data_IF_746233675433
#
_entry.id   IF_746233675433
#
_cell.length_a   1.000
_cell.length_b   1.000
_cell.length_c   1.000
_cell.angle_alpha   90.00
_cell.angle_beta   90.00
_cell.angle_gamma   90.00
#
_symmetry.space_group_name_H-M   'P 1'
#
loop_
_entity.id
_entity.type
_entity.pdbx_description
1 polymer ?
#
# COMPACT_ATOMS: atom_id res chain seq x y z
N UNK A 1 23.79 4.30 31.56
CA UNK A 1 23.13 4.96 30.26
C UNK A 1 22.03 4.03 29.78
N UNK A 2 20.81 4.69 30.03
CA UNK A 2 19.84 3.89 29.92
C UNK A 2 19.48 4.55 28.30
N UNK A 3 19.32 4.15 27.39
CA UNK A 3 18.36 4.32 25.92
C UNK A 3 16.67 3.48 25.71
N UNK A 4 16.23 3.94 26.30
CA UNK A 4 14.77 3.49 26.02
C UNK A 4 14.67 4.52 24.69
N UNK A 5 14.65 3.66 23.51
CA UNK A 5 13.65 4.18 22.29
C UNK A 5 12.81 2.86 21.79
N UNK A 6 11.77 3.25 21.77
CA UNK A 6 10.92 2.42 21.89
C UNK A 6 10.11 2.55 20.48
N UNK A 7 10.98 2.09 19.83
CA UNK A 7 10.43 2.36 17.83
C UNK A 7 9.28 1.56 17.82
N UNK A 8 7.80 2.33 18.14
CA UNK A 8 6.58 2.13 17.70
C UNK A 8 6.84 2.91 16.37
N UNK A 9 6.78 1.97 15.81
CA UNK A 9 6.67 2.44 14.16
C UNK A 9 4.76 2.05 13.99
N UNK A 10 3.97 3.66 13.88
CA UNK A 10 2.38 3.54 14.47
C UNK A 10 2.21 3.13 12.79
N UNK A 11 2.12 1.95 12.71
CA UNK A 11 1.36 1.45 11.32
C UNK A 11 -0.31 1.80 10.50
N UNK A 12 -0.83 2.79 12.39
CA UNK A 12 -2.03 3.01 11.72
C UNK A 12 -2.37 4.30 10.96
N UNK A 13 -1.60 4.76 10.64
CA UNK A 13 -1.46 6.15 9.90
C UNK A 13 -1.99 5.84 8.57
N UNK A 14 -0.98 4.40 7.71
CA UNK A 14 -1.92 4.66 6.11
C UNK A 14 -3.14 4.04 5.99
N UNK A 15 -3.45 3.61 6.46
CA UNK A 15 -4.91 4.05 6.53
C UNK A 15 -5.80 4.78 6.52
N UNK A 16 -5.11 6.17 7.46
CA UNK A 16 -6.23 7.28 7.50
C UNK A 16 -6.03 8.19 6.72
N UNK A 17 -5.59 7.90 5.28
CA UNK A 17 -5.90 8.42 4.11
C UNK A 17 -7.20 8.24 3.65
N UNK A 18 -8.05 9.01 3.60
CA UNK A 18 -8.90 8.68 2.59
C UNK A 18 -8.81 8.58 1.37
N UNK A 19 -8.94 7.31 0.52
CA UNK A 19 -8.74 7.53 -0.87
C UNK A 19 -9.11 8.80 -1.51
N UNK A 20 -7.98 9.17 -2.18
CA UNK A 20 -8.26 10.44 -3.01
C UNK A 20 -9.62 10.21 -3.90
N UNK A 21 -10.77 11.14 -3.73
CA UNK A 21 -11.55 11.48 -4.71
C UNK A 21 -11.25 11.70 -6.06
N UNK A 22 -11.31 10.56 -6.75
CA UNK A 22 -11.68 10.55 -8.30
C UNK A 22 -12.77 10.93 -8.32
N UNK A 23 -13.06 12.77 -8.47
CA UNK A 23 -14.01 13.23 -8.97
C UNK A 23 -14.32 12.52 -10.41
N UNK A 24 -15.52 11.68 -10.23
CA UNK A 24 -16.43 12.10 -11.73
C UNK A 24 -16.91 13.54 -11.17
N UNK A 25 -16.70 14.19 -12.33
CA UNK A 25 -17.44 15.16 -12.02
C UNK A 25 -18.67 15.14 -11.84
N UNK A 26 -19.35 16.51 -11.26
CA UNK A 26 -20.95 16.39 -11.78
C UNK A 26 -21.59 16.11 -12.83
N UNK A 27 -21.91 14.52 -13.10
CA UNK A 27 -22.68 14.69 -14.39
C UNK A 27 -23.69 16.70 -15.14
N UNK A 28 -23.20 16.11 -16.42
CA UNK A 28 -24.27 17.48 -16.93
C UNK A 28 -25.40 17.27 -16.46
N UNK A 29 -26.14 18.26 -15.37
CA UNK A 29 -27.34 18.39 -14.51
C UNK A 29 -28.19 18.18 -16.19
N UNK A 30 -29.35 17.46 -16.69
CA UNK A 30 -30.28 17.51 -17.75
C UNK A 30 -30.97 18.50 -16.90
N UNK A 31 -31.42 19.40 -17.91
CA UNK A 31 -32.21 21.25 -17.46
C UNK A 31 -33.40 20.00 -17.86
N UNK A 32 -34.81 20.32 -16.55
CA UNK A 32 -35.69 19.58 -16.95
C UNK A 32 -36.38 19.96 -17.83
N UNK A 33 -36.57 18.96 -18.90
CA UNK A 33 -37.69 19.46 -20.24
C UNK A 33 -39.28 19.71 -19.72
N UNK A 34 -39.09 21.07 -19.88
CA UNK A 34 -40.76 21.42 -19.42
C UNK A 34 -41.45 20.80 -20.87
N UNK A 35 -42.10 19.79 -19.98
CA UNK A 35 -43.41 18.98 -21.32
C UNK A 35 -44.35 20.23 -21.28
N UNK A 36 -44.73 21.07 -22.31
CA UNK A 36 -46.10 21.65 -22.28
C UNK A 36 -47.13 20.35 -22.90
N UNK A 37 -48.11 20.34 -21.77
CA UNK A 37 -49.67 19.95 -22.07
C UNK A 37 -50.23 20.63 -22.59
N UNK A 38 -50.67 20.06 -24.00
CA UNK A 38 -51.91 20.72 -24.44
C UNK A 38 -52.83 22.07 -24.45
N UNK A 39 -52.87 22.46 -25.49
CA UNK A 39 -54.12 22.73 -26.07
C UNK A 39 -54.05 23.01 -27.82
N UNK A 40 -55.09 22.70 -28.55
CA UNK A 40 -55.36 22.53 -29.60
C UNK A 40 -55.93 23.60 -29.89
N UNK A 41 -55.36 24.65 -30.99
CA UNK A 41 -56.17 25.78 -31.33
C UNK A 41 -55.35 26.55 -32.80
N UNK A 42 -56.04 26.82 -33.53
CA UNK A 42 -55.74 27.64 -34.99
C UNK A 42 -54.99 26.91 -35.85
N UNK A 43 -54.93 26.06 -36.64
CA UNK A 43 -55.30 25.71 -37.96
C UNK A 43 -55.30 26.65 -38.75
N UNK A 44 -54.34 27.91 -39.03
CA UNK A 44 -53.74 28.72 -40.15
C UNK A 44 -53.00 28.93 -41.31
N UNK A 45 -53.95 27.84 -42.35
CA UNK A 45 -53.43 27.32 -43.41
C UNK A 45 -52.37 28.77 -44.02
N UNK A 46 -51.31 28.05 -44.42
CA UNK A 46 -50.75 28.89 -45.94
C UNK A 46 -51.11 27.99 -46.79
N UNK A 47 -52.20 29.00 -47.38
CA UNK A 47 -52.38 29.09 -49.14
C UNK A 47 -50.99 29.31 -49.48
N UNK A 48 -50.35 27.76 -50.06
CA UNK A 48 -49.49 28.35 -51.09
C UNK A 48 -48.91 27.25 -52.18
N UNK A 49 -50.46 27.50 -53.32
CA UNK A 49 -49.79 27.12 -54.56
C UNK A 49 -49.56 25.53 -54.49
N UNK A 50 -50.73 24.69 -54.78
CA UNK A 50 -50.50 23.33 -55.26
C UNK A 50 -50.20 22.83 -56.94
N UNK A 51 -49.02 23.36 -57.35
CA UNK A 51 -48.75 22.63 -58.07
C UNK A 51 -47.44 22.27 -58.17
N UNK A 52 -46.67 22.39 -57.65
CA UNK A 52 -44.96 21.64 -56.68
C UNK A 52 -45.26 20.89 -55.50
N UNK A 53 -45.93 20.43 -54.97
CA UNK A 53 -46.22 20.17 -53.64
C UNK A 53 -46.28 18.30 -53.62
N UNK A 54 -46.62 17.67 -54.34
CA UNK A 54 -46.69 16.33 -54.86
C UNK A 54 -44.40 15.72 -54.99
N UNK A 55 -43.96 16.71 -55.29
CA UNK A 55 -42.40 16.19 -55.40
C UNK A 55 -41.82 16.56 -53.89
N UNK A 56 -42.32 17.97 -53.60
CA UNK A 56 -41.88 18.14 -52.12
C UNK A 56 -41.96 17.17 -50.86
N UNK A 57 -43.16 16.85 -51.04
CA UNK A 57 -43.88 15.55 -49.82
C UNK A 57 -42.54 14.62 -50.25
N UNK A 58 -42.81 14.17 -51.79
CA UNK A 58 -41.43 12.77 -51.83
C UNK A 58 -40.55 12.64 -51.07
N UNK A 59 -39.78 14.19 -51.53
CA UNK A 59 -38.49 14.54 -51.17
C UNK A 59 -38.31 14.58 -49.67
N UNK A 60 -39.79 14.88 -48.82
CA UNK A 60 -39.78 14.77 -47.47
C UNK A 60 -39.21 13.28 -47.07
N UNK A 61 -40.35 12.42 -47.06
CA UNK A 61 -40.59 11.37 -46.97
C UNK A 61 -39.22 10.31 -47.01
N UNK A 62 -38.39 10.79 -48.41
CA UNK A 62 -36.84 9.86 -48.40
C UNK A 62 -36.34 10.66 -47.31
N UNK A 63 -36.12 12.15 -46.84
CA UNK A 63 -35.58 12.45 -46.17
C UNK A 63 -35.25 11.64 -44.30
N UNK A 64 -36.54 11.92 -44.57
CA UNK A 64 -37.52 11.01 -43.20
C UNK A 64 -36.81 9.12 -43.07
N UNK A 65 -37.00 8.44 -44.25
CA UNK A 65 -36.13 7.41 -44.34
C UNK A 65 -34.81 7.03 -44.02
N UNK A 66 -33.89 8.24 -44.77
CA UNK A 66 -32.72 8.53 -44.15
C UNK A 66 -32.00 8.89 -43.25
N UNK A 67 -32.65 9.82 -42.52
CA UNK A 67 -32.55 9.93 -40.92
C UNK A 67 -32.44 8.48 -40.36
N UNK A 68 -33.74 8.01 -40.18
CA UNK A 68 -34.03 6.90 -39.35
C UNK A 68 -33.11 5.93 -39.96
N UNK A 69 -32.52 5.68 -41.06
CA UNK A 69 -31.37 4.57 -41.32
C UNK A 69 -30.24 5.60 -40.57
N UNK A 70 -29.99 6.74 -40.58
CA UNK A 70 -28.33 6.73 -40.35
C UNK A 70 -28.33 6.86 -38.65
N UNK A 71 -29.71 7.37 -38.67
CA UNK A 71 -29.99 7.36 -36.73
C UNK A 71 -29.63 5.71 -36.11
N UNK A 72 -30.50 4.95 -36.75
CA UNK A 72 -30.43 3.53 -36.40
C UNK A 72 -28.91 3.14 -36.77
N UNK A 73 -28.39 3.71 -37.35
CA UNK A 73 -26.45 3.37 -37.64
C UNK A 73 -26.01 3.67 -36.81
N UNK A 74 -26.15 5.21 -35.91
CA UNK A 74 -25.23 5.99 -34.62
C UNK A 74 -25.53 5.29 -34.08
N UNK A 75 -27.06 4.92 -33.27
CA UNK A 75 -27.18 4.62 -32.55
C UNK A 75 -26.55 3.16 -32.12
N UNK A 76 -26.50 1.99 -33.05
CA UNK A 76 -25.61 0.78 -33.23
C UNK A 76 -24.03 1.60 -32.58
N UNK A 77 -23.55 2.56 -33.35
CA UNK A 77 -21.95 2.77 -33.42
C UNK A 77 -21.64 2.98 -32.07
N UNK A 78 -22.86 3.92 -31.46
CA UNK A 78 -22.45 4.90 -30.16
C UNK A 78 -22.95 3.15 -29.01
N UNK A 79 -23.59 2.66 -29.07
CA UNK A 79 -23.84 1.42 -27.86
C UNK A 79 -22.47 0.62 -28.50
N UNK A 80 -21.79 0.36 -29.54
CA UNK A 80 -20.98 -0.68 -29.88
C UNK A 80 -19.96 0.60 -29.12
N UNK A 81 -19.37 1.90 -28.92
CA UNK A 81 -18.33 1.97 -28.91
C UNK A 81 -18.30 2.48 -27.10
N UNK A 82 -19.43 2.76 -26.47
CA UNK A 82 -19.36 2.58 -25.22
C UNK A 82 -19.17 0.93 -24.80
N UNK A 83 -19.81 0.04 -25.13
CA UNK A 83 -19.16 -1.52 -24.96
C UNK A 83 -17.90 -1.62 -25.02
N UNK A 84 -16.95 -1.08 -25.94
CA UNK A 84 -15.78 -1.18 -25.78
C UNK A 84 -15.09 -0.68 -24.89
N UNK A 85 -15.89 0.54 -24.42
CA UNK A 85 -15.40 1.51 -23.55
C UNK A 85 -15.35 0.87 -21.73
N UNK A 86 -16.54 0.05 -22.05
CA UNK A 86 -16.71 -0.74 -20.69
C UNK A 86 -15.86 -2.29 -20.40
N UNK A 87 -15.54 -2.45 -21.54
CA UNK A 87 -14.44 -3.97 -21.78
C UNK A 87 -13.11 -3.25 -21.76
N UNK A 88 -12.66 -2.71 -22.13
CA UNK A 88 -11.34 -1.93 -21.66
C UNK A 88 -11.34 -1.39 -20.01
N UNK A 89 -12.53 -0.71 -19.42
CA UNK A 89 -12.12 -0.71 -17.85
C UNK A 89 -12.18 -1.74 -17.45
N UNK A 90 -13.15 -2.85 -17.69
CA UNK A 90 -13.10 -4.00 -17.23
C UNK A 90 -11.68 -4.92 -17.10
N UNK A 91 -10.90 -4.98 -18.40
CA UNK A 91 -9.64 -5.08 -18.65
C UNK A 91 -8.82 -4.65 -17.56
N UNK A 92 -8.92 -3.55 -17.34
CA UNK A 92 -8.09 -2.28 -17.08
C UNK A 92 -8.13 -2.39 -15.21
N UNK A 93 -9.58 -2.88 -14.72
CA UNK A 93 -9.97 -3.10 -12.91
C UNK A 93 -9.06 -4.66 -13.02
N UNK A 94 -9.56 -5.46 -14.13
CA UNK A 94 -8.71 -6.92 -13.80
C UNK A 94 -7.55 -6.92 -13.68
N UNK A 95 -6.81 -6.27 -14.29
CA UNK A 95 -5.31 -5.98 -13.93
C UNK A 95 -4.70 -5.48 -13.68
N UNK A 96 -5.64 -4.54 -12.51
CA UNK A 96 -5.22 -3.82 -11.53
C UNK A 96 -5.50 -5.20 -9.92
N UNK A 97 -6.57 -5.45 -10.37
CA UNK A 97 -6.72 -6.27 -9.16
C UNK A 97 -5.36 -7.75 -8.86
N UNK A 98 -5.04 -8.01 -10.32
CA UNK A 98 -4.01 -9.15 -10.42
C UNK A 98 -2.56 -8.28 -9.65
N UNK A 99 -2.30 -7.12 -10.13
CA UNK A 99 -1.76 -6.45 -9.34
C UNK A 99 -1.28 -6.25 -8.15
N UNK A 100 -2.31 -5.73 -7.28
CA UNK A 100 -2.70 -5.74 -6.62
C UNK A 100 -2.32 -6.96 -5.25
N UNK A 101 -3.20 -7.74 -5.74
CA UNK A 101 -2.67 -9.03 -5.57
C UNK A 101 -1.40 -9.56 -5.41
N UNK A 102 -0.34 -9.47 -6.41
CA UNK A 102 0.79 -9.63 -6.55
C UNK A 102 1.66 -9.03 -5.34
N UNK A 103 1.47 -7.45 -5.08
CA UNK A 103 2.12 -6.34 -4.61
C UNK A 103 2.34 -6.98 -3.14
N UNK A 104 0.25 -7.52 -2.72
CA UNK A 104 -0.09 -8.06 -1.21
C UNK A 104 0.87 -9.34 -1.16
N UNK A 105 1.29 -10.53 -2.08
CA UNK A 105 1.69 -11.27 -1.70
C UNK A 105 3.58 -10.81 -1.08
N UNK A 106 3.71 -9.89 -1.94
CA UNK A 106 5.10 -9.98 -2.00
C UNK A 106 5.45 -9.17 -0.90
N UNK A 107 4.85 -8.25 -0.35
CA UNK A 107 4.76 -7.26 0.80
C UNK A 107 5.19 -8.31 1.89
N UNK A 108 3.88 -8.99 1.96
CA UNK A 108 3.74 -10.85 3.13
C UNK A 108 4.98 -11.69 3.35
N UNK A 109 5.30 -12.06 1.72
CA UNK A 109 7.36 -12.45 1.99
C UNK A 109 8.15 -11.31 2.97
N UNK A 110 8.27 -9.98 2.29
CA UNK A 110 8.96 -9.67 2.68
C UNK A 110 8.85 -8.76 4.43
N UNK A 111 7.87 -8.79 4.55
CA UNK A 111 7.14 -9.05 6.03
C UNK A 111 7.97 -9.91 6.89
N UNK A 112 7.43 -11.49 6.47
CA UNK A 112 8.03 -13.04 6.72
C UNK A 112 9.75 -12.95 6.93
N UNK A 113 10.43 -12.42 6.02
CA UNK A 113 11.67 -12.22 5.98
C UNK A 113 12.22 -11.21 6.85
N UNK A 114 11.87 -10.21 7.57
CA UNK A 114 12.26 -8.61 8.20
C UNK A 114 12.04 -9.26 9.02
N UNK A 115 11.13 -10.58 10.03
CA UNK A 115 10.54 -11.02 11.01
C UNK A 115 11.79 -11.98 11.55
N UNK A 116 11.88 -12.85 10.58
CA UNK A 116 13.35 -13.64 10.57
C UNK A 116 14.76 -13.28 10.86
N UNK A 117 15.06 -12.10 10.32
CA UNK A 117 15.88 -11.32 10.14
C UNK A 117 16.10 -10.26 11.81
N UNK A 118 14.89 -9.89 12.33
CA UNK A 118 14.83 -9.43 13.13
C UNK A 118 14.88 -10.20 14.64
N UNK A 119 14.04 -11.54 14.37
CA UNK A 119 14.15 -12.96 15.52
C UNK A 119 16.58 -13.15 15.37
N UNK A 120 17.11 -13.32 14.35
CA UNK A 120 18.23 -13.82 13.98
C UNK A 120 19.26 -12.21 14.88
N UNK A 121 18.64 -11.35 15.08
CA UNK A 121 19.78 -9.89 15.04
C UNK A 121 19.29 -10.00 16.93
N UNK A 122 18.03 -10.41 17.70
CA UNK A 122 17.58 -10.37 18.64
C UNK A 122 18.77 -11.36 19.32
N UNK A 123 18.66 -12.81 18.93
CA UNK A 123 19.50 -13.63 19.08
C UNK A 123 21.01 -13.65 19.37
N UNK A 124 21.82 -12.77 17.95
CA UNK A 124 23.09 -12.12 17.86
C UNK A 124 23.13 -11.25 19.14
N UNK A 125 22.38 -10.51 19.53
CA UNK A 125 22.24 -9.27 20.46
C UNK A 125 22.65 -9.95 21.74
N UNK A 126 21.60 -11.40 21.85
CA UNK A 126 21.84 -11.53 23.05
C UNK A 126 23.20 -12.72 23.12
N UNK A 127 23.60 -13.05 22.27
CA UNK A 127 25.00 -13.21 22.58
C UNK A 127 26.06 -12.36 22.51
N UNK A 128 26.22 -11.27 21.93
CA UNK A 128 26.76 -10.39 22.25
C UNK A 128 27.17 -10.11 23.52
N UNK A 129 25.49 -9.56 24.03
CA UNK A 129 25.64 -9.49 25.58
C UNK A 129 26.53 -10.13 26.77
N UNK A 130 25.99 -11.60 26.36
CA UNK A 130 26.77 -12.53 27.13
C UNK A 130 27.70 -12.65 27.31
N UNK A 131 28.46 -12.45 25.98
CA UNK A 131 30.25 -12.06 25.85
C UNK A 131 31.01 -11.10 26.60
N UNK A 132 29.80 -10.18 26.29
CA UNK A 132 30.42 -8.51 27.16
C UNK A 132 30.01 -8.94 28.54
N UNK A 133 29.36 -9.46 29.37
CA UNK A 133 29.26 -9.83 30.56
C UNK A 133 30.25 -10.92 30.90
N UNK A 134 30.75 -12.11 30.18
CA UNK A 134 31.86 -12.93 30.66
C UNK A 134 33.33 -12.10 30.41
N UNK A 135 33.07 -11.10 29.21
CA UNK A 135 34.66 -10.83 29.18
C UNK A 135 34.55 -10.04 30.14
N UNK A 136 33.92 -9.01 30.88
CA UNK A 136 33.71 -8.22 31.86
C UNK A 136 34.43 -8.75 33.24
N UNK A 137 33.59 -10.14 33.68
CA UNK A 137 33.86 -10.66 34.82
C UNK A 137 35.27 -11.21 34.36
N UNK A 138 35.62 -11.92 33.12
CA UNK A 138 37.47 -12.03 33.25
C UNK A 138 38.29 -10.92 33.81
N UNK A 139 38.21 -9.99 32.70
CA UNK A 139 38.97 -8.37 33.39
C UNK A 139 38.61 -8.05 35.00
N UNK A 140 37.33 -8.39 35.81
CA UNK A 140 37.48 -7.98 37.10
C UNK A 140 38.53 -8.92 37.60
N UNK A 141 38.40 -10.33 37.28
CA UNK A 141 38.74 -11.48 37.84
C UNK A 141 40.38 -11.06 38.20
N UNK A 142 41.25 -11.18 36.89
CA UNK A 142 42.39 -10.84 36.59
C UNK A 142 42.58 -9.24 36.97
N UNK A 143 42.05 -8.13 37.51
CA UNK A 143 42.19 -7.52 38.04
C UNK A 143 42.61 -7.56 39.59
N UNK A 144 41.57 -7.69 40.29
CA UNK A 144 41.70 -8.65 41.65
C UNK A 144 43.04 -9.52 42.06
N UNK A 145 43.18 -10.18 40.98
CA UNK A 145 44.19 -11.34 40.93
C UNK A 145 45.68 -10.42 40.86
N UNK A 146 45.50 -9.24 40.03
CA UNK A 146 46.74 -8.45 40.18
C UNK A 146 46.96 -8.10 41.47
N UNK A 147 45.70 -7.32 42.04
CA UNK A 147 45.60 -6.49 43.67
C UNK A 147 46.32 -7.40 44.55
N UNK A 148 45.84 -8.78 44.24
CA UNK A 148 46.30 -9.66 45.16
C UNK A 148 47.77 -9.65 45.41
N UNK A 149 48.45 -10.45 44.15
CA UNK A 149 49.90 -10.45 44.20
C UNK A 149 51.07 -9.30 44.46
N UNK A 150 49.91 -7.91 44.36
CA UNK A 150 50.62 -6.66 44.68
C UNK A 150 50.75 -6.82 46.18
N UNK A 151 49.70 -6.79 46.74
CA UNK A 151 49.39 -7.01 48.43
C UNK A 151 50.28 -8.01 48.86
N UNK A 152 50.29 -9.52 48.01
CA UNK A 152 50.96 -10.40 48.86
C UNK A 152 52.80 -10.17 49.00
N UNK A 153 52.93 -9.48 47.39
CA UNK A 153 54.60 -8.85 47.52
C UNK A 153 55.23 -7.96 48.47
N UNK A 154 54.15 -6.93 48.90
CA UNK A 154 54.19 -5.71 49.92
C UNK A 154 54.05 -6.44 51.86
N UNK A 155 53.64 -7.38 51.57
CA UNK A 155 53.01 -7.93 52.92
C UNK A 155 54.40 -9.64 53.25
N UNK A 156 55.57 -9.20 53.23
CA UNK A 156 56.30 -10.66 53.28
C UNK A 156 55.89 -11.15 54.52
N UNK A 157 55.62 -12.31 53.84
CA UNK A 157 55.79 -14.17 54.67
C UNK A 157 54.21 -14.31 55.17
N UNK A 158 53.98 -15.93 54.66
CA UNK A 158 52.93 -16.44 54.78
C UNK A 158 52.34 -17.18 53.82
N UNK A 159 52.84 -18.25 53.15
CA UNK A 159 51.94 -19.21 51.56
C UNK A 159 50.33 -19.53 52.61
N UNK A 160 49.56 -18.26 51.46
CA UNK A 160 48.21 -18.86 51.57
C UNK A 160 48.58 -19.41 50.42
N UNK A 161 48.20 -20.34 49.60
CA UNK A 161 48.68 -20.60 48.01
C UNK A 161 46.62 -20.85 47.72
N UNK A 162 45.70 -20.31 48.44
CA UNK A 162 44.18 -20.31 48.13
C UNK A 162 44.15 -19.33 46.69
N UNK A 163 44.87 -18.65 47.10
CA UNK A 163 44.14 -17.39 46.35
C UNK A 163 44.39 -17.26 44.35
N UNK A 164 45.42 -18.14 43.98
CA UNK A 164 45.34 -18.30 42.40
C UNK A 164 44.86 -19.49 41.73
N UNK A 165 44.96 -20.77 42.49
CA UNK A 165 43.98 -21.72 41.53
C UNK A 165 42.57 -21.34 41.60
N UNK A 166 42.03 -20.90 42.49
CA UNK A 166 40.39 -20.57 42.71
C UNK A 166 40.10 -19.09 41.23
N UNK A 167 41.28 -18.45 41.16
CA UNK A 167 40.85 -16.92 39.86
C UNK A 167 41.04 -18.27 38.70
N UNK A 168 42.08 -18.97 38.65
CA UNK A 168 41.95 -19.84 37.28
C UNK A 168 41.00 -20.58 36.85
N UNK A 169 40.65 -21.41 37.90
CA UNK A 169 39.15 -21.75 37.99
C UNK A 169 37.95 -21.08 37.57
N UNK A 170 38.11 -19.89 38.37
CA UNK A 170 36.92 -18.99 37.68
C UNK A 170 36.67 -18.35 36.49
N UNK A 171 38.39 -18.45 35.97
CA UNK A 171 38.21 -17.66 34.55
C UNK A 171 38.53 -18.62 33.62
N UNK A 172 38.26 -20.03 33.74
CA UNK A 172 38.39 -21.07 33.11
C UNK A 172 36.62 -21.78 32.87
N UNK A 173 35.90 -21.48 34.13
CA UNK A 173 34.54 -21.50 33.98
C UNK A 173 33.99 -20.75 33.31
N UNK A 174 34.32 -19.24 33.16
CA UNK A 174 33.72 -18.10 32.37
C UNK A 174 33.83 -18.66 30.92
N UNK A 175 34.86 -18.98 30.24
CA UNK A 175 35.40 -19.19 29.20
C UNK A 175 34.83 -20.87 28.59
N UNK A 176 34.33 -21.83 29.37
CA UNK A 176 33.44 -22.82 28.84
C UNK A 176 31.99 -22.41 28.48
#
# INVERSE_FOLDING_TARGET
MAFSDHYCIDTDGFWAMSPPQLGFGPEPTASPLLFPTETPAAASSPEVEAAGDAAAAGCADERRVRRRISNRESARRSRARKQRRLDELRASAAALERRRRELAARAQAARGRLALARLANAGLRAEAAALSLRLSAARRALALGWLYNAAAAAGGGGACSLGFADIEQTIASLIA
#
